data_IF_024028814422
#
_entry.id   IF_024028814422
#
_cell.length_a   1.000
_cell.length_b   1.000
_cell.length_c   1.000
_cell.angle_alpha   90.00
_cell.angle_beta   90.00
_cell.angle_gamma   90.00
#
_symmetry.space_group_name_H-M   'P 1'
#
loop_
_entity.id
_entity.type
_entity.pdbx_description
1 polymer ?
#
# COMPACT_ATOMS: atom_id res chain seq x y z
N UNK A 1 32.54 -1.21 -37.86
CA UNK A 1 31.23 -0.33 -37.59
C UNK A 1 29.98 -0.67 -37.78
N UNK A 2 29.22 -1.88 -38.88
CA UNK A 2 28.17 -2.31 -38.56
C UNK A 2 27.70 -3.10 -37.47
N UNK A 3 28.81 -3.76 -37.09
CA UNK A 3 28.66 -4.55 -35.85
C UNK A 3 28.46 -4.22 -34.28
N UNK A 4 28.71 -2.80 -34.02
CA UNK A 4 28.30 -2.06 -32.34
C UNK A 4 27.15 -1.71 -33.19
N UNK A 5 26.12 -0.74 -33.88
CA UNK A 5 24.88 -0.25 -34.00
C UNK A 5 24.22 -1.89 -34.15
N UNK A 6 24.52 -2.97 -34.95
CA UNK A 6 23.72 -3.71 -34.66
C UNK A 6 23.49 -4.86 -33.55
N UNK A 7 24.29 -4.61 -32.57
CA UNK A 7 24.51 -5.05 -31.10
C UNK A 7 23.74 -4.21 -30.15
N UNK A 8 23.79 -3.07 -30.57
CA UNK A 8 23.21 -2.17 -29.22
C UNK A 8 21.96 -2.16 -29.69
N UNK A 9 21.07 -2.28 -31.07
CA UNK A 9 19.64 -2.34 -31.41
C UNK A 9 19.75 -3.54 -30.73
N UNK A 10 20.13 -4.58 -31.07
CA UNK A 10 20.09 -5.93 -30.55
C UNK A 10 19.73 -6.33 -28.81
N UNK A 11 20.38 -5.12 -27.81
CA UNK A 11 20.21 -5.53 -26.37
C UNK A 11 19.18 -4.64 -26.51
N UNK A 12 18.62 -3.12 -26.86
CA UNK A 12 17.16 -2.75 -27.00
C UNK A 12 15.99 -3.26 -26.89
N UNK A 13 16.31 -4.47 -27.79
CA UNK A 13 15.17 -5.09 -28.03
C UNK A 13 14.97 -5.91 -26.74
N UNK A 14 16.08 -6.74 -26.53
CA UNK A 14 15.73 -7.87 -25.29
C UNK A 14 15.55 -6.85 -24.08
N UNK A 15 15.88 -5.65 -24.28
CA UNK A 15 15.48 -4.53 -22.84
C UNK A 15 13.62 -4.76 -23.44
N UNK A 16 13.04 -3.89 -24.83
CA UNK A 16 12.18 -4.22 -24.35
C UNK A 16 11.21 -5.26 -23.84
N UNK A 17 11.96 -6.85 -24.70
CA UNK A 17 10.85 -7.96 -24.38
C UNK A 17 10.85 -7.73 -23.16
N UNK A 18 11.81 -7.72 -21.85
CA UNK A 18 12.15 -8.28 -20.78
C UNK A 18 11.16 -7.13 -20.35
N UNK A 19 10.69 -5.60 -20.37
CA UNK A 19 9.69 -5.31 -20.01
C UNK A 19 7.98 -5.47 -20.30
N UNK A 20 8.03 -5.87 -21.58
CA UNK A 20 6.97 -6.74 -21.76
C UNK A 20 6.89 -7.69 -20.73
N UNK A 21 7.49 -8.63 -20.86
CA UNK A 21 7.63 -9.98 -19.41
C UNK A 21 7.25 -9.40 -18.27
N UNK A 22 7.64 -8.55 -17.84
CA UNK A 22 7.46 -7.92 -16.56
C UNK A 22 6.13 -7.17 -16.54
N UNK A 23 5.44 -6.66 -17.54
CA UNK A 23 4.32 -6.14 -17.46
C UNK A 23 3.12 -7.18 -17.39
N UNK A 24 3.31 -8.98 -18.48
CA UNK A 24 2.58 -9.66 -17.96
C UNK A 24 2.64 -10.60 -16.51
N UNK A 25 3.68 -10.05 -16.22
CA UNK A 25 3.75 -10.58 -14.44
C UNK A 25 4.59 -11.95 -14.48
N UNK A 26 5.41 -12.36 -16.02
CA UNK A 26 6.01 -13.46 -16.16
C UNK A 26 7.69 -13.41 -15.31
N UNK A 27 7.72 -12.64 -13.92
CA UNK A 27 9.10 -12.43 -13.95
C UNK A 27 10.19 -13.27 -13.79
N UNK A 28 9.79 -14.76 -14.01
CA UNK A 28 11.43 -15.11 -13.72
C UNK A 28 12.15 -14.87 -15.39
N UNK A 29 11.17 -14.92 -16.12
CA UNK A 29 11.79 -15.10 -17.74
C UNK A 29 12.07 -13.34 -17.24
N UNK A 30 11.40 -12.74 -17.30
CA UNK A 30 11.75 -10.97 -17.42
C UNK A 30 13.16 -11.10 -16.68
N UNK A 31 12.94 -11.43 -15.20
CA UNK A 31 14.80 -11.67 -14.61
C UNK A 31 15.68 -12.10 -15.71
N UNK A 32 15.38 -13.43 -16.11
CA UNK A 32 16.95 -13.74 -17.01
C UNK A 32 16.93 -13.20 -18.27
N UNK A 33 15.69 -12.15 -18.66
CA UNK A 33 16.06 -11.13 -20.34
C UNK A 33 16.80 -10.03 -19.58
N UNK A 34 16.46 -9.56 -18.09
CA UNK A 34 17.26 -8.42 -17.88
C UNK A 34 18.61 -8.69 -17.07
N UNK A 35 19.11 -10.05 -16.49
CA UNK A 35 19.89 -10.32 -16.35
C UNK A 35 21.17 -10.26 -17.85
N UNK A 36 20.24 -11.30 -18.49
CA UNK A 36 21.44 -11.08 -20.14
C UNK A 36 21.17 -9.60 -20.15
N UNK A 37 20.54 -8.94 -20.13
CA UNK A 37 20.85 -6.95 -20.93
C UNK A 37 21.94 -6.82 -19.79
N UNK A 38 22.09 -6.94 -18.34
CA UNK A 38 23.20 -6.13 -17.21
C UNK A 38 24.45 -6.74 -18.07
N UNK A 39 24.66 -8.51 -18.34
CA UNK A 39 25.62 -8.79 -18.76
C UNK A 39 26.65 -8.16 -20.10
N UNK A 40 25.88 -7.65 -21.02
CA UNK A 40 26.18 -6.98 -22.40
C UNK A 40 26.12 -6.12 -22.14
N UNK A 41 25.42 -4.66 -21.09
CA UNK A 41 25.57 -3.44 -20.92
C UNK A 41 25.35 -3.51 -18.93
N UNK A 42 26.21 -3.64 -18.46
CA UNK A 42 25.98 -3.17 -17.09
C UNK A 42 25.57 -2.01 -16.49
N UNK A 43 25.41 -1.39 -17.10
CA UNK A 43 25.16 0.13 -16.43
C UNK A 43 23.40 0.42 -17.02
N UNK A 44 22.95 -0.81 -17.71
CA UNK A 44 21.61 -0.31 -17.91
C UNK A 44 20.90 -0.40 -16.67
N UNK A 45 20.73 1.11 -16.66
CA UNK A 45 19.40 1.68 -15.42
C UNK A 45 18.12 1.00 -15.24
N UNK A 46 17.46 0.82 -16.39
CA UNK A 46 16.65 0.30 -16.84
C UNK A 46 16.29 -1.48 -16.10
N UNK A 47 17.15 -1.92 -16.15
CA UNK A 47 17.15 -3.24 -16.10
C UNK A 47 17.69 -3.59 -14.61
N UNK A 48 18.50 -2.82 -14.02
CA UNK A 48 18.72 -2.84 -12.69
C UNK A 48 17.65 -2.70 -11.99
N UNK A 49 16.79 -1.19 -11.89
CA UNK A 49 15.52 -1.29 -11.54
C UNK A 49 14.14 -2.07 -11.55
N UNK A 50 14.08 -2.74 -12.43
CA UNK A 50 13.36 -3.86 -12.71
C UNK A 50 13.61 -4.83 -12.49
N UNK A 51 14.87 -5.55 -12.49
CA UNK A 51 15.52 -6.49 -11.18
C UNK A 51 15.06 -6.22 -9.70
N UNK A 52 15.30 -5.03 -9.22
CA UNK A 52 14.64 -4.52 -7.94
C UNK A 52 13.57 -4.77 -7.75
N UNK A 53 12.70 -4.30 -9.04
CA UNK A 53 10.91 -4.12 -8.76
C UNK A 53 10.84 -6.07 -8.62
N UNK A 54 11.34 -6.93 -9.10
CA UNK A 54 11.11 -8.15 -8.87
C UNK A 54 11.60 -8.84 -8.08
N UNK A 55 12.60 -8.06 -6.91
CA UNK A 55 13.28 -8.75 -5.86
C UNK A 55 12.43 -8.24 -4.79
N UNK A 56 11.66 -6.96 -5.23
CA UNK A 56 10.19 -6.10 -3.85
C UNK A 56 9.54 -6.66 -3.97
N UNK A 57 8.71 -8.04 -5.37
CA UNK A 57 8.18 -8.51 -5.13
C UNK A 57 8.57 -9.98 -4.43
N UNK A 58 9.50 -10.62 -4.27
CA UNK A 58 10.07 -12.09 -3.25
C UNK A 58 10.69 -11.74 -1.85
N UNK A 59 10.95 -10.13 -1.73
CA UNK A 59 11.18 -10.04 -0.25
C UNK A 59 12.55 -9.69 -0.42
N UNK A 60 13.12 -9.70 -1.47
CA UNK A 60 14.94 -9.54 -1.54
C UNK A 60 15.30 -8.46 -2.23
N UNK A 61 14.33 -7.38 -2.05
CA UNK A 61 15.09 -6.04 -2.54
C UNK A 61 16.23 -5.68 -1.66
N UNK A 62 16.42 -5.94 -0.62
CA UNK A 62 17.97 -5.54 0.15
C UNK A 62 19.17 -5.81 -0.71
N UNK A 63 18.92 -6.87 -1.84
CA UNK A 63 20.39 -7.13 -2.43
C UNK A 63 20.96 -6.21 -3.31
N UNK A 64 19.44 -5.49 -3.96
CA UNK A 64 19.58 -4.21 -4.94
C UNK A 64 20.11 -3.42 -4.75
N UNK A 65 20.13 -2.92 -3.24
CA UNK A 65 20.72 -1.63 -2.73
C UNK A 65 22.04 -0.83 -3.23
N UNK A 66 22.61 -1.69 -3.02
CA UNK A 66 24.22 -1.27 -3.93
C UNK A 66 24.19 -0.98 -5.12
N UNK A 67 23.35 -1.88 -5.54
CA UNK A 67 23.65 -1.39 -7.29
C UNK A 67 22.74 -0.72 -7.67
N UNK A 68 21.51 -0.28 -7.21
CA UNK A 68 20.73 0.62 -7.16
C UNK A 68 21.21 2.36 -6.80
N UNK A 69 22.10 2.41 -5.76
CA UNK A 69 22.97 3.41 -5.57
C UNK A 69 24.12 3.80 -6.50
N UNK A 70 24.85 2.74 -7.02
CA UNK A 70 25.93 3.12 -7.90
C UNK A 70 24.86 3.41 -9.46
N UNK A 71 23.96 2.92 -10.04
CA UNK A 71 23.39 3.53 -11.16
C UNK A 71 22.68 4.77 -10.89
N UNK A 72 22.49 5.64 -9.64
CA UNK A 72 21.97 6.24 -9.22
C UNK A 72 22.58 7.95 -9.02
N UNK A 73 24.18 7.04 -8.77
CA UNK A 73 25.35 8.24 -8.74
C UNK A 73 25.39 8.58 -10.29
N UNK A 74 26.03 7.02 -11.20
CA UNK A 74 25.63 7.73 -12.74
C UNK A 74 24.58 8.51 -13.30
N UNK A 75 23.38 8.54 -12.43
CA UNK A 75 22.14 8.99 -13.33
C UNK A 75 21.40 9.83 -12.22
N UNK A 76 21.92 10.99 -11.77
CA UNK A 76 21.44 11.52 -10.54
C UNK A 76 19.76 12.00 -10.86
N UNK A 77 19.32 12.08 -12.02
CA UNK A 77 18.15 12.96 -12.26
C UNK A 77 17.37 11.82 -12.41
N UNK A 78 17.65 10.73 -12.08
CA UNK A 78 16.27 9.46 -12.42
C UNK A 78 15.58 9.64 -11.20
N UNK A 79 14.40 10.09 -11.17
CA UNK A 79 13.42 10.19 -10.42
C UNK A 79 12.97 8.30 -10.14
N UNK A 80 13.06 7.54 -10.78
CA UNK A 80 12.12 6.43 -11.08
C UNK A 80 12.88 5.31 -10.39
N UNK A 81 14.68 5.33 -10.23
CA UNK A 81 15.49 4.70 -9.34
C UNK A 81 15.25 5.18 -8.58
N UNK A 82 15.74 6.42 -7.81
CA UNK A 82 15.42 7.05 -6.14
C UNK A 82 13.85 6.24 -5.76
N UNK A 83 12.83 6.76 -6.46
CA UNK A 83 12.02 5.89 -5.78
C UNK A 83 11.35 4.09 -5.36
N UNK A 84 12.48 3.42 -6.53
CA UNK A 84 12.81 2.11 -6.50
C UNK A 84 13.73 1.77 -5.05
N UNK A 85 14.66 2.49 -5.42
CA UNK A 85 15.46 2.70 -3.90
C UNK A 85 14.90 2.72 -2.84
N UNK A 86 13.83 4.02 -2.64
CA UNK A 86 13.02 3.96 -1.54
C UNK A 86 12.24 2.95 -1.17
N UNK A 87 11.79 2.19 -1.94
CA UNK A 87 10.99 0.94 -1.99
C UNK A 87 11.76 -0.40 -1.09
N UNK A 88 13.35 -0.49 -1.84
CA UNK A 88 14.15 -1.00 -1.58
C UNK A 88 14.20 -1.00 0.35
N UNK A 89 14.84 0.00 0.41
CA UNK A 89 15.25 0.65 2.07
C UNK A 89 14.28 0.11 2.65
N UNK A 90 12.73 0.56 2.37
CA UNK A 90 11.48 0.21 3.40
C UNK A 90 11.13 -1.20 3.26
N UNK A 91 11.20 -2.03 2.36
CA UNK A 91 11.15 -3.71 2.61
C UNK A 91 12.48 -4.16 3.64
N UNK A 92 13.82 -2.95 3.82
CA UNK A 92 14.66 -3.93 4.07
C UNK A 92 14.63 -3.17 5.27
N UNK A 93 13.91 -2.39 6.01
CA UNK A 93 13.68 -1.74 7.17
C UNK A 93 14.04 -0.25 8.05
N UNK A 94 14.98 -0.25 6.72
CA UNK A 94 15.24 1.29 7.12
C UNK A 94 14.96 2.50 6.26
N UNK A 95 13.82 3.10 7.45
CA UNK A 95 12.63 3.52 6.96
C UNK A 95 13.42 5.15 7.10
N UNK A 96 14.29 5.60 8.06
CA UNK A 96 14.58 7.05 7.33
C UNK A 96 15.64 7.08 6.07
N UNK A 97 16.44 5.75 5.58
CA UNK A 97 16.91 6.22 4.33
C UNK A 97 15.45 6.03 2.93
N UNK A 98 14.65 5.05 3.86
CA UNK A 98 14.01 5.07 2.64
C UNK A 98 12.74 6.34 2.13
N UNK A 99 12.58 7.13 3.72
CA UNK A 99 11.47 9.07 3.39
C UNK A 99 12.71 9.78 2.41
N UNK A 100 14.34 9.71 2.91
CA UNK A 100 15.32 10.49 2.05
C UNK A 100 14.92 10.32 0.59
N UNK A 101 15.28 9.08 0.67
CA UNK A 101 14.92 8.82 -1.56
C UNK A 101 13.51 8.93 -2.01
N UNK A 102 12.33 8.78 -1.00
CA UNK A 102 11.34 9.07 -1.85
C UNK A 102 11.08 10.71 -1.83
N UNK A 103 11.82 11.11 -1.29
CA UNK A 103 11.84 12.80 -1.22
C UNK A 103 12.38 13.36 -2.47
N UNK A 104 14.11 12.60 -2.38
CA UNK A 104 14.53 12.58 -3.73
C UNK A 104 14.12 12.61 -4.66
N UNK A 105 12.97 11.47 -5.32
CA UNK A 105 12.67 11.15 -6.21
C UNK A 105 11.17 12.28 -6.48
N UNK A 106 10.69 12.75 -5.37
CA UNK A 106 9.62 13.59 -5.67
C UNK A 106 10.52 15.27 -5.65
N UNK A 107 11.80 15.54 -5.98
CA UNK A 107 12.35 16.80 -5.51
C UNK A 107 12.58 17.16 -7.30
N UNK A 108 13.34 15.85 -7.63
CA UNK A 108 13.77 15.36 -9.34
C UNK A 108 12.07 15.52 -10.27
N UNK A 109 11.45 14.69 -9.94
CA UNK A 109 10.42 14.83 -10.52
C UNK A 109 9.43 16.15 -10.67
N UNK A 110 9.48 17.21 -9.82
CA UNK A 110 9.24 18.65 -9.20
C UNK A 110 9.97 19.32 -10.81
N UNK A 111 11.33 19.35 -11.27
CA UNK A 111 11.86 19.62 -12.54
C UNK A 111 11.63 18.89 -13.68
N UNK A 112 11.21 17.88 -13.62
CA UNK A 112 10.39 17.15 -15.34
C UNK A 112 9.12 17.30 -15.48
N UNK A 113 9.02 17.60 -16.67
CA UNK A 113 8.02 17.50 -16.92
C UNK A 113 7.13 16.33 -17.15
N UNK A 114 5.63 16.53 -16.88
CA UNK A 114 4.91 15.27 -16.90
C UNK A 114 4.71 14.26 -17.75
N UNK A 115 5.27 12.95 -17.40
CA UNK A 115 5.42 12.12 -18.66
C UNK A 115 4.01 11.34 -18.77
N UNK A 116 2.92 11.12 -19.29
CA UNK A 116 1.81 10.43 -19.62
C UNK A 116 2.05 9.02 -19.62
N UNK A 117 2.97 8.03 -20.03
CA UNK A 117 3.44 6.85 -20.05
C UNK A 117 3.13 5.93 -18.93
N UNK A 118 2.21 6.56 -17.94
CA UNK A 118 1.39 5.69 -16.98
C UNK A 118 0.18 5.03 -17.64
N UNK A 119 -0.23 3.72 -17.47
CA UNK A 119 -1.46 3.20 -17.91
C UNK A 119 -2.15 2.32 -16.91
N UNK A 120 -3.26 3.02 -16.03
CA UNK A 120 -3.53 2.74 -14.85
C UNK A 120 -4.18 1.26 -14.99
N UNK A 121 -4.07 -0.15 -14.16
CA UNK A 121 -4.86 -1.26 -14.19
C UNK A 121 -5.55 -1.02 -14.62
N UNK A 122 -6.84 -2.14 -14.78
CA UNK A 122 -8.36 -2.09 -15.40
C UNK A 122 -8.65 -2.50 -13.75
N UNK A 123 -9.62 -1.69 -13.79
CA UNK A 123 -10.74 -2.52 -12.21
C UNK A 123 -11.06 -3.99 -12.61
N UNK A 124 -11.07 -4.67 -11.64
CA UNK A 124 -11.63 -6.02 -11.61
C UNK A 124 -13.02 -5.55 -10.63
N UNK A 125 -13.58 -6.12 -11.40
CA UNK A 125 -15.40 -6.02 -10.76
C UNK A 125 -15.54 -6.52 -9.47
N UNK A 126 -16.16 -5.77 -8.62
CA UNK A 126 -16.23 -6.61 -7.29
C UNK A 126 -18.14 -6.54 -7.15
N UNK A 127 -17.99 -8.05 -7.24
CA UNK A 127 -19.18 -8.12 -6.63
C UNK A 127 -19.95 -8.25 -5.20
N UNK A 128 -20.42 -6.95 -4.87
CA UNK A 128 -21.54 -6.44 -3.38
C UNK A 128 -21.72 -7.67 -2.94
N UNK A 129 -22.51 -8.48 -3.53
CA UNK A 129 -23.62 -9.60 -3.07
C UNK A 129 -22.57 -10.79 -2.54
N UNK A 130 -21.84 -11.29 -3.45
CA UNK A 130 -20.71 -12.03 -3.07
C UNK A 130 -19.76 -12.04 -2.10
N UNK A 131 -19.31 -10.90 -2.18
CA UNK A 131 -18.41 -10.49 -1.20
C UNK A 131 -18.61 -10.21 0.21
N UNK A 132 -19.71 -9.81 0.30
CA UNK A 132 -20.37 -9.19 1.23
C UNK A 132 -21.01 -10.62 2.15
N UNK A 133 -21.35 -11.45 1.47
CA UNK A 133 -21.66 -12.96 1.88
C UNK A 133 -20.01 -13.55 2.84
N UNK A 134 -19.46 -13.50 1.86
CA UNK A 134 -17.83 -13.99 2.06
C UNK A 134 -17.20 -13.31 3.37
N UNK A 135 -17.54 -12.31 3.51
CA UNK A 135 -17.54 -11.14 4.60
C UNK A 135 -18.21 -11.74 6.12
N UNK A 136 -19.77 -12.10 6.17
CA UNK A 136 -20.42 -12.49 6.70
C UNK A 136 -20.10 -14.27 7.17
N UNK A 137 -19.72 -14.86 6.60
CA UNK A 137 -19.08 -16.17 6.31
C UNK A 137 -18.08 -16.53 7.36
N UNK A 138 -16.98 -15.50 6.82
CA UNK A 138 -15.48 -15.21 7.36
C UNK A 138 -15.88 -14.76 8.95
N UNK A 139 -16.38 -13.90 9.31
CA UNK A 139 -17.13 -13.15 10.75
C UNK A 139 -17.59 -14.50 11.42
N UNK A 140 -18.67 -15.86 10.82
CA UNK A 140 -19.46 -16.24 11.45
C UNK A 140 -18.30 -17.69 12.01
N UNK A 141 -17.42 -18.12 11.34
CA UNK A 141 -16.75 -18.73 11.42
C UNK A 141 -15.29 -18.50 12.37
N UNK A 142 -14.84 -17.64 12.31
CA UNK A 142 -14.10 -16.90 13.55
C UNK A 142 -15.08 -17.01 14.67
N UNK A 143 -16.28 -16.40 15.00
CA UNK A 143 -16.87 -16.60 15.87
C UNK A 143 -17.02 -17.88 16.37
N UNK A 144 -17.20 -18.92 15.71
CA UNK A 144 -17.42 -20.26 16.04
C UNK A 144 -16.10 -20.69 16.83
N UNK A 145 -14.77 -20.26 16.06
CA UNK A 145 -13.84 -20.43 16.83
C UNK A 145 -13.55 -19.82 17.93
N UNK A 146 -14.19 -18.86 18.43
CA UNK A 146 -13.91 -17.82 19.78
C UNK A 146 -13.32 -16.69 19.32
N UNK A 147 -12.74 -16.47 18.37
CA UNK A 147 -12.03 -15.13 17.60
C UNK A 147 -12.76 -14.09 17.96
N UNK A 148 -12.62 -13.24 18.27
CA UNK A 148 -12.77 -11.74 18.55
C UNK A 148 -12.26 -10.57 17.62
N UNK A 149 -13.74 -11.02 16.43
CA UNK A 149 -13.58 -10.49 15.14
C UNK A 149 -14.86 -9.10 14.83
N UNK A 150 -14.48 -8.62 13.56
CA UNK A 150 -15.61 -7.68 13.35
C UNK A 150 -15.86 -6.94 11.90
N UNK A 151 -16.37 -6.50 11.24
CA UNK A 151 -16.37 -5.43 9.86
C UNK A 151 -15.43 -4.04 10.36
N UNK A 152 -14.89 -4.01 9.63
CA UNK A 152 -14.01 -2.60 9.83
C UNK A 152 -14.12 -1.60 8.97
N UNK A 153 -13.41 -0.33 9.07
CA UNK A 153 -13.17 0.23 7.92
C UNK A 153 -14.03 0.13 6.27
N UNK A 154 -13.72 0.53 5.22
CA UNK A 154 -14.24 0.26 4.10
C UNK A 154 -15.59 -0.27 4.06
N UNK A 155 -15.70 -1.90 4.42
CA UNK A 155 -16.38 -2.89 5.02
C UNK A 155 -17.72 -2.43 5.55
N UNK A 156 -17.01 -1.93 7.25
CA UNK A 156 -18.07 -1.13 8.20
C UNK A 156 -18.83 -0.01 7.37
N UNK A 157 -17.84 0.76 6.86
CA UNK A 157 -19.12 2.35 6.53
C UNK A 157 -19.81 1.69 5.79
N UNK A 158 -19.22 0.87 4.47
CA UNK A 158 -20.80 0.36 3.84
C UNK A 158 -21.78 -0.14 4.29
N UNK A 159 -21.45 -0.92 5.07
CA UNK A 159 -22.69 -1.77 6.08
C UNK A 159 -23.44 -0.96 6.54
N UNK A 160 -22.71 0.11 7.36
CA UNK A 160 -23.42 1.10 8.36
C UNK A 160 -24.36 2.12 7.90
N UNK A 161 -23.69 2.65 6.58
CA UNK A 161 -24.02 4.09 5.47
C UNK A 161 -25.36 3.56 4.74
N UNK A 162 -24.67 2.36 4.12
CA UNK A 162 -25.85 1.67 3.17
C UNK A 162 -26.19 1.14 3.13
N UNK A 163 -26.29 -0.17 4.13
CA UNK A 163 -26.98 -1.79 4.63
C UNK A 163 -26.29 -1.87 3.91
N UNK A 164 -25.14 -2.42 3.40
CA UNK A 164 -24.01 -3.10 2.47
C UNK A 164 -22.90 -3.09 2.38
N UNK A 165 -22.08 -3.65 1.73
CA UNK A 165 -20.60 -3.23 1.36
C UNK A 165 -20.51 -2.53 0.30
N UNK A 166 -19.68 -1.93 -0.15
CA UNK A 166 -19.78 -0.25 -0.83
C UNK A 166 -19.23 -1.29 -2.36
N UNK A 167 -20.15 -1.18 -3.49
CA UNK A 167 -20.29 -1.34 -4.58
C UNK A 167 -18.71 -0.82 -5.07
N UNK A 168 -18.04 -0.18 -5.23
CA UNK A 168 -16.94 0.19 -5.67
C UNK A 168 -15.22 -0.34 -4.76
N UNK A 169 -15.81 -0.84 -3.67
CA UNK A 169 -14.98 -1.75 -2.82
C UNK A 169 -13.54 -2.61 -3.49
N UNK A 170 -12.64 -2.87 -3.32
CA UNK A 170 -11.40 -4.07 -3.90
C UNK A 170 -10.84 -5.04 -3.09
N UNK A 171 -11.96 -5.31 -2.00
CA UNK A 171 -11.37 -5.79 -0.68
C UNK A 171 -12.11 -5.67 0.32
N UNK A 172 -11.84 -7.02 1.02
CA UNK A 172 -12.73 -6.59 2.29
C UNK A 172 -12.09 -6.67 4.12
N UNK A 173 -12.64 -5.99 4.56
CA UNK A 173 -12.16 -5.36 5.83
C UNK A 173 -12.32 -5.87 7.28
N UNK A 174 -11.46 -7.12 7.73
CA UNK A 174 -11.84 -7.53 9.25
C UNK A 174 -11.39 -7.25 10.28
N UNK A 175 -11.43 -6.79 11.45
CA UNK A 175 -10.67 -6.31 12.49
C UNK A 175 -10.89 -7.57 13.00
N UNK A 176 -9.18 -8.06 13.93
CA UNK A 176 -9.36 -9.00 14.68
C UNK A 176 -8.73 -8.60 16.47
N UNK A 177 -8.82 -9.32 17.44
CA UNK A 177 -8.18 -9.38 18.71
C UNK A 177 -6.49 -9.06 18.04
N UNK A 178 -5.41 -8.42 18.38
CA UNK A 178 -4.48 -8.43 17.99
C UNK A 178 -3.61 -9.68 18.59
N UNK A 179 -4.07 -9.85 20.16
CA UNK A 179 -3.78 -11.52 20.94
C UNK A 179 -4.64 -12.64 19.76
N UNK A 180 -4.99 -12.57 19.21
CA UNK A 180 -5.74 -13.71 18.44
C UNK A 180 -5.34 -13.51 16.45
N UNK A 181 -4.53 -13.14 16.19
CA UNK A 181 -3.93 -13.05 15.02
C UNK A 181 -3.52 -14.07 14.75
N UNK A 182 -2.50 -14.54 15.11
CA UNK A 182 -2.23 -15.77 14.14
C UNK A 182 -3.29 -17.02 14.64
N UNK A 183 -4.08 -17.42 15.58
CA UNK A 183 -5.45 -17.61 15.40
C UNK A 183 -6.12 -17.80 14.11
N UNK A 184 -6.42 -16.59 13.89
CA UNK A 184 -7.06 -16.53 12.62
C UNK A 184 -6.66 -16.15 11.30
N UNK A 185 -5.35 -16.18 11.35
CA UNK A 185 -4.22 -16.77 10.35
C UNK A 185 -4.58 -18.23 9.90
N UNK A 186 -3.87 -18.96 10.64
CA UNK A 186 -4.23 -20.28 11.00
C UNK A 186 -5.43 -20.73 10.53
N UNK A 187 -6.54 -19.97 10.80
CA UNK A 187 -8.04 -21.04 10.77
C UNK A 187 -8.14 -20.37 9.09
N UNK A 188 -7.91 -18.96 8.44
CA UNK A 188 -8.41 -18.35 7.32
C UNK A 188 -7.14 -19.45 6.69
N UNK A 189 -5.96 -19.78 6.62
CA UNK A 189 -5.51 -20.60 5.64
C UNK A 189 -6.35 -22.04 5.81
N UNK A 190 -6.62 -22.31 6.93
CA UNK A 190 -7.33 -23.85 6.74
C UNK A 190 -8.59 -23.87 5.97
N UNK A 191 -9.42 -22.52 5.61
CA UNK A 191 -10.15 -22.24 4.88
C UNK A 191 -10.07 -22.05 3.08
N UNK A 192 -8.71 -22.35 2.85
CA UNK A 192 -8.34 -21.81 1.37
C UNK A 192 -7.84 -20.43 0.90
N UNK A 193 -7.80 -19.97 2.13
CA UNK A 193 -7.16 -18.40 1.90
C UNK A 193 -6.07 -18.28 1.87
N UNK A 194 -5.39 -17.62 1.06
CA UNK A 194 -3.57 -17.60 0.85
C UNK A 194 -3.26 -16.48 0.74
N UNK A 195 -2.02 -16.20 1.52
CA UNK A 195 -1.28 -14.93 1.72
C UNK A 195 -1.14 -14.13 0.54
N UNK A 196 -1.90 -12.87 0.41
CA UNK A 196 -1.36 -12.13 -0.88
C UNK A 196 -0.18 -11.08 -0.44
N UNK A 197 0.95 -11.24 -1.46
CA UNK A 197 1.72 -10.28 -1.57
C UNK A 197 2.76 -10.23 -0.65
N UNK A 198 2.49 -11.29 0.94
CA UNK A 198 3.52 -11.76 1.94
C UNK A 198 3.07 -9.98 3.11
N UNK A 199 1.78 -9.93 2.68
CA UNK A 199 0.97 -8.98 4.05
C UNK A 199 1.97 -7.34 3.01
N UNK A 200 2.47 -7.08 1.66
CA UNK A 200 3.47 -5.95 1.62
C UNK A 200 4.78 -5.82 2.63
N UNK A 201 5.05 -7.14 3.66
CA UNK A 201 5.85 -6.95 4.47
C UNK A 201 5.17 -6.61 5.76
N UNK A 202 4.06 -6.10 5.83
CA UNK A 202 3.78 -5.59 7.42
C UNK A 202 3.24 -7.05 8.00
N UNK A 203 3.34 -6.73 9.56
CA UNK A 203 2.36 -7.60 10.58
C UNK A 203 1.07 -7.12 10.50
N UNK A 204 0.96 -6.27 10.42
CA UNK A 204 -0.75 -5.43 10.61
C UNK A 204 -0.68 -4.44 9.38
N UNK A 205 -1.83 -4.50 8.54
CA UNK A 205 -2.60 -5.77 8.24
C UNK A 205 -1.69 -6.78 7.90
N UNK A 206 -2.74 -8.20 8.14
CA UNK A 206 -2.24 -8.89 6.86
C UNK A 206 -3.49 -9.33 5.97
N UNK A 207 -2.50 -9.49 4.27
CA UNK A 207 -3.71 -9.37 3.14
C UNK A 207 -3.75 -11.22 2.64
N UNK A 208 -5.00 -11.47 3.18
CA UNK A 208 -5.40 -12.37 2.47
C UNK A 208 -5.90 -12.31 1.37
N UNK A 209 -6.14 -13.76 -0.24
CA UNK A 209 -6.83 -13.53 -1.17
C UNK A 209 -7.79 -14.82 -1.31
N UNK A 210 -8.69 -14.87 -1.53
CA UNK A 210 -9.94 -15.78 -2.04
C UNK A 210 -9.80 -16.38 -3.42
N UNK A 211 -9.61 -17.53 -3.78
CA UNK A 211 -9.59 -18.06 -4.83
C UNK A 211 -10.75 -17.81 -5.68
N UNK A 212 -12.02 -16.71 -5.42
CA UNK A 212 -13.12 -16.13 -5.58
C UNK A 212 -12.46 -15.19 -6.49
N UNK A 213 -11.37 -14.62 -6.27
CA UNK A 213 -10.92 -12.80 -6.40
C UNK A 213 -10.42 -11.94 -5.52
N UNK A 214 -11.34 -12.18 -4.75
CA UNK A 214 -11.39 -10.78 -3.64
C UNK A 214 -10.08 -10.74 -2.91
N UNK A 215 -9.42 -10.14 -2.10
CA UNK A 215 -8.79 -9.80 -1.26
C UNK A 215 -9.55 -9.41 0.35
N UNK A 216 -8.85 -9.54 1.43
CA UNK A 216 -9.13 -9.27 2.65
C UNK A 216 -7.80 -8.49 3.64
N UNK A 217 -8.32 -7.67 3.82
CA UNK A 217 -7.43 -6.54 4.71
C UNK A 217 -7.27 -7.29 6.64
N UNK A 218 -6.73 -8.08 7.07
CA UNK A 218 -7.08 -8.62 8.39
C UNK A 218 -6.36 -7.70 9.55
N UNK A 219 -7.14 -6.91 10.09
CA UNK A 219 -6.46 -6.20 11.00
C UNK A 219 -6.72 -6.07 12.21
N UNK A 220 -5.57 -5.93 12.95
CA UNK A 220 -5.43 -6.37 14.53
C UNK A 220 -5.18 -5.07 14.97
N UNK A 221 -6.13 -5.19 15.99
CA UNK A 221 -6.38 -4.33 17.00
C UNK A 221 -5.96 -4.69 18.12
N UNK A 222 -5.03 -3.48 19.01
CA UNK A 222 -4.62 -4.08 20.18
C UNK A 222 -4.81 -2.36 21.50
N UNK A 223 -4.29 -3.00 22.45
CA UNK A 223 -4.39 -2.29 23.91
C UNK A 223 -3.08 -1.32 23.87
N UNK A 224 -2.79 -0.44 23.79
CA UNK A 224 -1.77 0.71 23.62
C UNK A 224 -1.33 0.58 25.24
N UNK A 225 -0.58 -0.26 26.33
CA UNK A 225 0.08 -0.40 27.06
C UNK A 225 0.18 1.08 28.40
N UNK A 226 0.43 2.32 27.41
CA UNK A 226 0.41 3.51 27.72
C UNK A 226 -0.41 4.70 27.89
N UNK A 227 -1.13 4.41 26.38
CA UNK A 227 -1.96 5.30 26.38
C UNK A 227 -3.69 5.04 26.98
N UNK A 228 -3.41 3.76 27.03
CA UNK A 228 -4.92 2.77 27.56
C UNK A 228 -5.84 2.40 26.20
N UNK A 229 -5.40 3.55 25.02
CA UNK A 229 -6.53 3.86 23.91
C UNK A 229 -5.80 1.88 22.94
N UNK A 230 -7.60 1.81 22.04
CA UNK A 230 -7.22 0.80 21.52
C UNK A 230 -6.45 1.36 20.33
N UNK A 231 -5.93 0.77 19.57
CA UNK A 231 -4.94 0.84 18.48
C UNK A 231 -4.59 0.46 17.32
N UNK A 232 -4.53 0.48 16.53
CA UNK A 232 -4.45 -0.53 14.93
C UNK A 232 -3.30 0.42 14.28
N UNK A 233 -3.57 -0.23 12.77
CA UNK A 233 -2.86 0.84 11.80
C UNK A 233 -1.64 -0.35 11.22
N UNK A 234 -0.53 0.38 10.52
CA UNK A 234 0.07 -0.04 9.23
C UNK A 234 1.26 -0.39 10.03
N UNK A 235 1.89 -1.57 11.16
CA UNK A 235 2.95 -2.01 11.55
C UNK A 235 3.70 -3.01 11.02
N UNK A 236 4.83 -2.87 11.05
CA UNK A 236 6.51 -3.91 10.59
C UNK A 236 7.06 -4.16 11.93
N UNK A 237 7.47 -5.47 11.81
CA UNK A 237 8.07 -6.08 12.80
C UNK A 237 9.82 -5.37 12.67
N UNK A 238 10.62 -5.34 13.87
CA UNK A 238 11.70 -5.16 14.51
C UNK A 238 12.57 -3.76 13.50
N UNK A 239 11.63 -2.69 13.92
CA UNK A 239 11.37 -1.53 14.22
C UNK A 239 11.31 -0.60 15.27
N UNK A 240 11.63 0.32 15.74
CA UNK A 240 10.68 0.92 16.86
C UNK A 240 9.54 1.34 16.72
N UNK A 241 8.75 0.34 17.85
CA UNK A 241 7.43 0.96 17.20
C UNK A 241 6.43 2.28 16.77
N UNK A 242 6.86 3.14 17.35
CA UNK A 242 6.94 4.31 17.23
C UNK A 242 7.35 4.91 15.77
N UNK A 243 8.08 4.58 15.08
CA UNK A 243 8.18 4.32 13.47
C UNK A 243 6.90 3.86 12.58
N UNK A 244 6.15 3.07 13.10
CA UNK A 244 5.17 2.24 12.64
C UNK A 244 3.81 3.52 12.43
N UNK A 245 2.92 3.42 11.33
CA UNK A 245 2.00 4.18 11.77
C UNK A 245 0.66 3.29 12.10
N UNK A 246 0.86 4.21 13.31
CA UNK A 246 -0.44 4.16 14.17
C UNK A 246 -1.95 4.85 14.29
N UNK A 247 -3.02 3.98 14.10
CA UNK A 247 -4.05 4.93 14.51
C UNK A 247 -4.87 4.55 15.73
N UNK A 248 -5.33 4.93 16.08
CA UNK A 248 -5.87 5.28 17.81
C UNK A 248 -7.90 5.04 17.29
N UNK A 249 -8.49 4.38 18.64
CA UNK A 249 -10.08 4.23 18.28
C UNK A 249 -10.21 4.25 19.96
N UNK A 250 -11.19 4.26 19.87
CA UNK A 250 -11.96 4.18 20.98
C UNK A 250 -11.84 3.18 21.59
N UNK A 251 -12.31 2.59 22.75
CA UNK A 251 -12.57 0.96 23.21
C UNK A 251 -13.68 0.58 22.14
N UNK A 252 -12.79 -0.53 21.70
CA UNK A 252 -13.34 -1.66 21.35
C UNK A 252 -14.47 -2.69 22.40
N UNK A 253 -15.71 -2.39 21.83
CA UNK A 253 -17.00 -3.35 22.61
C UNK A 253 -17.77 -4.46 21.48
N UNK A 254 -17.36 -5.54 22.03
CA UNK A 254 -18.15 -6.44 20.78
C UNK A 254 -19.62 -7.15 21.69
N UNK A 255 -20.23 -7.45 20.55
CA UNK A 255 -21.70 -7.86 20.92
C UNK A 255 -22.40 -9.17 20.05
N UNK A 256 -22.82 -9.82 20.39
CA UNK A 256 -23.13 -10.57 19.41
C UNK A 256 -24.34 -9.99 18.15
N UNK A 257 -23.87 -10.38 17.05
CA UNK A 257 -25.11 -10.38 16.17
C UNK A 257 -25.57 -11.75 15.74
N UNK A 258 -26.65 -11.56 15.11
CA UNK A 258 -27.28 -13.27 14.00
C UNK A 258 -27.44 -12.46 12.92
N UNK A 259 -26.43 -13.37 11.80
CA UNK A 259 -26.52 -13.21 10.34
C UNK A 259 -27.30 -14.08 9.71
N UNK A 260 -27.74 -13.90 8.31
CA UNK A 260 -27.59 -15.55 7.92
C UNK A 260 -26.91 -16.16 7.90
N UNK A 261 -25.41 -15.95 8.03
CA UNK A 261 -24.01 -17.18 7.54
C UNK A 261 -24.35 -17.57 9.25
N UNK A 262 -24.78 -17.34 10.38
CA UNK A 262 -24.70 -17.53 11.61
C UNK A 262 -24.63 -16.35 12.58
N UNK A 263 -24.52 -16.80 13.84
CA UNK A 263 -23.78 -15.85 14.55
C UNK A 263 -22.34 -15.33 14.96
N UNK A 264 -22.06 -13.98 14.51
CA UNK A 264 -20.61 -12.82 14.82
C UNK A 264 -20.76 -12.14 15.79
N UNK A 265 -19.49 -11.88 15.83
CA UNK A 265 -19.14 -10.72 16.58
C UNK A 265 -19.47 -9.22 16.18
N UNK A 266 -19.99 -8.28 16.41
CA UNK A 266 -20.14 -7.22 16.21
C UNK A 266 -20.02 -6.11 17.28
N UNK A 267 -19.41 -4.69 16.46
CA UNK A 267 -19.26 -3.56 17.10
C UNK A 267 -20.28 -3.30 17.97
N UNK A 268 -20.38 -2.73 19.43
CA UNK A 268 -21.10 -2.34 20.01
C UNK A 268 -21.93 -0.76 19.59
N UNK A 269 -20.91 -0.18 18.81
CA UNK A 269 -21.06 1.38 18.99
C UNK A 269 -20.41 1.28 17.40
N UNK A 270 -20.80 0.95 16.45
CA UNK A 270 -19.93 0.97 14.62
C UNK A 270 -19.89 2.47 14.73
N UNK A 271 -20.86 3.57 14.93
CA UNK A 271 -20.58 5.01 14.58
C UNK A 271 -19.50 5.70 15.39
N UNK A 272 -18.55 5.23 16.59
CA UNK A 272 -17.35 5.54 17.18
C UNK A 272 -16.30 5.13 16.52
N UNK A 273 -16.42 3.78 15.79
CA UNK A 273 -15.16 3.74 15.08
C UNK A 273 -15.06 4.38 13.82
N UNK A 274 -16.65 4.60 12.76
CA UNK A 274 -16.13 5.35 11.92
C UNK A 274 -16.13 6.73 12.32
N UNK A 275 -16.44 7.64 13.11
CA UNK A 275 -16.16 8.83 13.77
C UNK A 275 -14.67 9.06 13.72
N UNK A 276 -14.24 8.33 14.26
CA UNK A 276 -12.70 8.19 14.64
C UNK A 276 -12.00 7.86 13.67
N UNK A 277 -11.96 7.11 12.70
CA UNK A 277 -11.24 6.83 11.03
C UNK A 277 -11.63 7.81 10.22
N UNK A 278 -13.32 8.41 9.90
CA UNK A 278 -13.32 9.18 9.00
C UNK A 278 -14.14 10.55 9.49
N UNK A 279 -13.94 11.46 10.40
CA UNK A 279 -14.79 11.91 11.18
C UNK A 279 -16.37 12.00 10.21
N UNK A 280 -16.54 12.73 9.27
CA UNK A 280 -18.25 13.24 9.00
C UNK A 280 -17.69 11.94 7.88
N UNK A 281 -18.13 10.41 8.46
CA UNK A 281 -18.51 9.50 7.57
C UNK A 281 -19.38 9.04 6.62
N UNK A 282 -21.12 10.18 7.10
CA UNK A 282 -21.77 10.08 6.41
C UNK A 282 -21.90 11.16 5.01
N UNK A 283 -20.89 11.68 4.74
CA UNK A 283 -20.90 12.72 3.62
C UNK A 283 -20.03 11.75 2.76
N UNK A 284 -20.08 10.98 1.70
CA UNK A 284 -19.28 10.69 1.12
C UNK A 284 -18.19 11.15 0.57
N UNK A 285 -16.85 10.81 0.58
CA UNK A 285 -15.63 11.64 0.21
C UNK A 285 -14.58 10.65 -0.65
N UNK A 286 -14.99 10.96 -2.28
CA UNK A 286 -14.48 10.15 -3.15
C UNK A 286 -12.83 10.81 -3.34
N UNK A 287 -12.13 11.19 -2.74
CA UNK A 287 -10.56 11.57 -2.41
C UNK A 287 -10.36 10.81 -0.73
N UNK A 288 -11.16 10.48 -0.08
CA UNK A 288 -10.16 10.26 0.90
C UNK A 288 -9.19 8.92 0.98
N UNK A 289 -8.20 8.95 1.18
CA UNK A 289 -6.86 8.38 1.13
C UNK A 289 -6.78 7.52 2.85
N UNK A 290 -6.95 6.28 2.98
CA UNK A 290 -7.11 6.23 4.78
C UNK A 290 -5.53 6.33 5.10
N UNK A 291 -4.35 6.00 4.34
CA UNK A 291 -3.11 6.70 4.63
C UNK A 291 -2.80 7.71 5.13
N UNK A 292 -3.71 8.72 5.05
CA UNK A 292 -3.46 10.22 5.14
C UNK A 292 -4.43 10.75 6.06
N UNK A 293 -5.92 10.87 5.46
CA UNK A 293 -6.97 11.21 5.52
C UNK A 293 -7.64 10.74 6.83
N UNK A 294 -7.34 9.96 7.11
CA UNK A 294 -7.76 8.90 8.62
C UNK A 294 -7.59 10.38 9.45
N UNK A 295 -8.78 10.52 9.88
CA UNK A 295 -8.86 11.34 11.68
C UNK A 295 -8.00 10.82 12.92
N UNK A 296 -7.68 9.95 12.80
CA UNK A 296 -7.52 8.86 13.84
C UNK A 296 -5.49 8.41 13.75
N UNK A 297 -5.24 9.08 12.63
CA UNK A 297 -3.44 9.32 12.95
C UNK A 297 -2.53 9.53 13.84
N UNK A 298 -2.15 8.93 14.46
CA UNK A 298 -0.63 9.46 16.14
C UNK A 298 -0.27 10.33 15.77
N UNK A 299 0.64 10.41 14.33
CA UNK A 299 1.07 10.86 14.48
C UNK A 299 2.03 10.76 12.38
N UNK A 300 2.93 11.56 12.41
CA UNK A 300 3.30 11.36 10.78
C UNK A 300 4.51 10.87 10.78
N UNK A 301 4.73 9.34 11.58
CA UNK A 301 5.51 8.58 11.79
C UNK A 301 6.44 8.59 10.46
N UNK A 302 7.88 7.75 10.26
CA UNK A 302 8.19 7.27 9.35
C UNK A 302 7.86 6.18 8.63
N UNK A 303 7.09 4.80 8.68
CA UNK A 303 6.27 4.63 7.63
C UNK A 303 5.49 5.34 7.08
N UNK A 304 4.54 6.26 7.88
CA UNK A 304 3.78 7.24 7.73
C UNK A 304 4.15 7.64 6.37
N UNK A 305 5.36 8.41 6.73
CA UNK A 305 6.09 8.97 5.29
C UNK A 305 6.18 8.60 4.64
N UNK A 306 6.64 7.30 4.24
CA UNK A 306 7.00 6.36 3.79
C UNK A 306 6.16 5.81 2.47
N UNK A 307 4.71 5.88 2.64
CA UNK A 307 3.40 5.55 2.29
C UNK A 307 3.12 6.37 1.75
N UNK A 308 2.86 7.51 2.29
CA UNK A 308 2.80 9.43 1.62
C UNK A 308 3.85 9.58 0.68
N UNK A 309 4.53 9.65 0.82
CA UNK A 309 5.92 10.26 -0.67
C UNK A 309 5.51 9.22 -1.32
N UNK A 310 5.35 8.13 -1.37
CA UNK A 310 5.64 6.66 -2.49
C UNK A 310 4.23 6.79 -3.28
N UNK A 311 3.28 7.84 -2.49
CA UNK A 311 1.73 7.62 -3.02
C UNK A 311 1.73 9.31 -4.11
N UNK A 312 2.10 10.40 -3.13
CA UNK A 312 2.63 11.28 -3.93
C UNK A 312 3.24 11.62 -5.09
N UNK A 313 4.38 10.53 -4.79
CA UNK A 313 5.21 10.27 -5.86
C UNK A 313 4.31 9.47 -7.32
N UNK A 314 3.54 8.42 -7.43
CA UNK A 314 2.65 7.75 -7.94
C UNK A 314 1.76 8.69 -8.53
N UNK A 315 0.83 10.20 -8.08
CA UNK A 315 0.13 10.85 -8.12
C UNK A 315 0.43 11.82 -9.21
N UNK A 316 1.69 11.73 -8.87
CA UNK A 316 2.45 13.01 -9.93
C UNK A 316 2.80 12.12 -11.16
N UNK A 317 2.95 10.80 -11.07
CA UNK A 317 3.45 10.29 -12.19
C UNK A 317 1.95 9.98 -13.22
N UNK A 318 1.02 10.18 -12.70
CA UNK A 318 -0.60 9.83 -13.06
C UNK A 318 -1.08 11.19 -13.21
N UNK A 319 -0.35 12.44 -13.18
CA UNK A 319 -0.73 13.59 -13.67
C UNK A 319 -2.37 14.10 -12.44
N UNK A 320 -2.80 13.24 -11.92
CA UNK A 320 -3.61 13.20 -11.15
C UNK A 320 -3.66 14.39 -10.15
N UNK A 321 -3.71 15.32 -10.66
CA UNK A 321 -3.71 16.92 -9.81
C UNK A 321 -4.31 17.15 -8.77
N UNK A 322 -5.73 16.90 -8.63
CA UNK A 322 -7.01 16.95 -8.20
C UNK A 322 -6.63 15.96 -6.46
N UNK A 323 -6.43 15.00 -6.69
CA UNK A 323 -6.28 14.13 -6.10
C UNK A 323 -4.71 14.81 -5.08
N UNK A 324 -3.52 15.13 -5.84
CA UNK A 324 -2.72 15.50 -5.36
C UNK A 324 -2.62 16.40 -4.85
N UNK A 325 -2.99 17.49 -5.06
CA UNK A 325 -3.74 18.62 -4.35
C UNK A 325 -4.66 18.23 -2.64
N UNK A 326 -5.18 17.69 -2.95
CA UNK A 326 -5.76 17.17 -1.58
C UNK A 326 -5.42 16.47 -0.67
N UNK A 327 -4.39 15.79 -1.33
CA UNK A 327 -3.38 14.64 0.00
C UNK A 327 -2.30 15.95 0.60
N UNK A 328 -2.01 16.93 -0.59
CA UNK A 328 -1.39 17.68 -0.08
C UNK A 328 -1.65 18.50 0.96
N UNK A 329 -2.92 19.26 1.17
CA UNK A 329 -3.30 20.06 1.92
C UNK A 329 -3.89 18.94 3.47
N UNK A 330 -3.63 17.80 2.96
CA UNK A 330 -4.07 16.76 4.47
C UNK A 330 -2.92 17.72 5.10
N UNK A 331 -1.78 16.95 4.56
CA UNK A 331 -0.01 17.37 4.66
C UNK A 331 -0.01 18.11 5.78
N UNK A 332 -0.41 19.76 4.82
CA UNK A 332 -0.19 21.18 6.30
C UNK A 332 -0.37 20.70 7.77
N UNK A 333 -1.52 19.94 8.09
CA UNK A 333 -1.66 19.47 9.55
C UNK A 333 -0.28 19.18 10.08
N UNK A 334 0.54 18.31 9.57
CA UNK A 334 1.89 17.63 9.93
C UNK A 334 2.65 18.72 9.83
N UNK A 335 3.13 19.03 8.85
CA UNK A 335 4.45 20.06 8.69
C UNK A 335 4.13 20.90 7.79
N UNK A 336 3.38 22.46 7.68
CA UNK A 336 3.16 23.64 7.07
C UNK A 336 4.75 24.15 6.31
N UNK A 337 5.81 23.84 6.89
CA UNK A 337 6.79 24.55 6.42
C UNK A 337 7.62 24.04 5.81
N UNK A 338 7.45 22.38 5.77
CA UNK A 338 8.22 21.22 4.56
C UNK A 338 8.36 22.24 3.10
N UNK A 339 9.43 22.37 2.90
CA UNK A 339 9.53 22.86 1.80
C UNK A 339 9.05 22.37 0.35
N UNK A 340 9.53 21.06 0.32
CA UNK A 340 9.36 19.89 -0.75
C UNK A 340 7.12 20.08 -1.00
N UNK A 341 7.01 19.77 0.23
CA UNK A 341 5.29 19.62 0.30
C UNK A 341 4.53 21.15 0.10
N UNK A 342 5.57 22.40 0.05
CA UNK A 342 5.15 23.51 -0.47
C UNK A 342 5.01 23.49 -1.96
N UNK A 343 6.86 23.17 -2.12
CA UNK A 343 6.51 23.27 -3.91
C UNK A 343 5.83 22.34 -4.87
N UNK A 344 5.22 21.13 -4.41
CA UNK A 344 4.37 20.18 -4.56
C UNK A 344 3.16 20.40 -4.93
N UNK A 345 2.54 21.32 -3.50
CA UNK A 345 1.51 22.17 -3.39
C UNK A 345 1.34 22.92 -4.88
N UNK A 346 2.16 23.75 -4.53
CA UNK A 346 2.28 25.29 -6.02
C UNK A 346 2.20 24.20 -7.54
N UNK A 347 2.77 23.46 -7.70
CA UNK A 347 3.58 22.46 -8.94
C UNK A 347 1.71 22.02 -9.05
N UNK A 348 1.01 21.57 -8.45
CA UNK A 348 -0.13 20.79 -8.38
C UNK A 348 -1.60 21.84 -8.53
N UNK A 349 -1.51 22.81 -7.92
CA UNK A 349 -2.51 24.40 -8.19
C UNK A 349 -2.06 24.86 -9.93
N UNK A 350 -0.47 24.91 -10.60
CA UNK A 350 -0.62 25.67 -11.94
C UNK A 350 -0.72 24.14 -12.47
N UNK A 351 -1.33 22.97 -12.42
CA UNK A 351 -1.56 21.99 -13.60
C UNK A 351 -3.10 21.46 -13.57
N UNK A 352 -3.97 22.70 -12.10
CA UNK A 352 -5.55 22.22 -12.82
C UNK A 352 -6.02 23.53 -13.20
N UNK A 353 -5.24 24.59 -13.39
CA UNK A 353 -5.90 25.91 -14.17
C UNK A 353 -5.04 25.29 -15.22
#
# INVERSE_FOLDING_TARGET
MPTEDKQLSTIHAELIKAVELYQQNQYQLARGQFEYVLSQDNSCLIAHRYLAEIALIEGTAKNHIESLIASLAAHPTSSETSHTLGMCYQQARELPQAVEQYRHALEVLLNTPPNHSYKPKPNVEFDTEIHESLLWQTLALFRQANIKSFATAGSLLGIIREGAILPFDKDIDIGVDWGQMEQAITLLKSQGWHEHMRSYDLINPRCFAHPDGVTMDLCGFGVDTVSQRTICGLWMSDIPFEWNRITEYPTINLVEKITPHGNVWHLAQPELTLNALYGDWQTPDPLFDTILCAKNIRSFSLLTQCFVYSRLYKLCLMSEWGKLEHTLNQLSFFDKHDILINKLTDKAKSMQT
#
